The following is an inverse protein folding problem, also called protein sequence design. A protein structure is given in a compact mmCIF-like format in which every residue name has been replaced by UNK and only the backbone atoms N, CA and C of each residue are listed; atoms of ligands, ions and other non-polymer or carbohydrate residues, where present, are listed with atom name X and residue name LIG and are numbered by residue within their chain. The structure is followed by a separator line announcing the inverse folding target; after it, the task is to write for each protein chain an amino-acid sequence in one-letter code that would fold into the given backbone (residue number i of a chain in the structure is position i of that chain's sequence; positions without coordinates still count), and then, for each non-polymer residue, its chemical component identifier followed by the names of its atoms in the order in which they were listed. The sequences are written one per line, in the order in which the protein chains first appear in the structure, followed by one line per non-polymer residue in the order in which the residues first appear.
data_IF_916291748348
#
_entry.id   IF_916291748348
#
_cell.length_a   1.000
_cell.length_b   1.000
_cell.length_c   1.000
_cell.angle_alpha   90.00
_cell.angle_beta   90.00
_cell.angle_gamma   90.00
#
_symmetry.space_group_name_H-M   'P 1'
#
loop_
_entity.id
_entity.type
_entity.pdbx_description
1 polymer ?
#
# COMPACT_ATOMS: atom_id res chain seq x y z
N UNK A 1 -31.90 -11.92 -5.43
CA UNK A 1 -30.75 -12.97 -5.68
C UNK A 1 -30.22 -13.26 -7.10
N UNK A 2 -30.63 -13.13 -8.17
CA UNK A 2 -30.02 -12.67 -9.87
C UNK A 2 -28.33 -12.36 -9.34
N UNK A 3 -28.40 -11.10 -9.30
CA UNK A 3 -26.75 -10.16 -8.79
C UNK A 3 -25.72 -11.41 -8.17
N UNK A 4 -26.15 -11.95 -7.24
CA UNK A 4 -25.00 -12.76 -6.31
C UNK A 4 -24.15 -13.84 -6.92
N UNK A 5 -25.32 -14.68 -7.71
CA UNK A 5 -24.90 -15.85 -8.70
C UNK A 5 -24.50 -15.41 -10.05
N UNK A 6 -24.44 -14.41 -10.40
CA UNK A 6 -23.56 -13.61 -11.41
C UNK A 6 -22.60 -13.26 -10.50
N UNK A 7 -22.11 -12.57 -9.71
CA UNK A 7 -20.69 -12.31 -9.27
C UNK A 7 -20.21 -13.31 -8.93
N UNK A 8 -20.71 -14.29 -8.31
CA UNK A 8 -19.84 -15.35 -7.87
C UNK A 8 -19.16 -16.13 -9.36
N UNK A 9 -19.91 -16.77 -10.47
CA UNK A 9 -19.35 -16.96 -11.13
C UNK A 9 -18.11 -16.29 -12.05
N UNK A 10 -18.58 -15.21 -11.50
CA UNK A 10 -17.33 -13.66 -12.10
C UNK A 10 -16.31 -14.28 -11.33
N UNK A 11 -16.42 -14.17 -9.77
CA UNK A 11 -15.28 -14.51 -8.92
C UNK A 11 -14.75 -15.73 -9.28
N UNK A 12 -15.46 -17.06 -9.56
CA UNK A 12 -15.27 -18.41 -9.67
C UNK A 12 -14.57 -18.72 -10.91
N UNK A 13 -14.91 -17.74 -12.48
CA UNK A 13 -13.90 -17.61 -13.29
C UNK A 13 -12.47 -16.84 -13.39
N UNK A 14 -12.25 -15.94 -12.70
CA UNK A 14 -11.36 -15.15 -12.41
C UNK A 14 -10.11 -15.27 -11.02
N UNK A 15 -10.71 -16.40 -10.76
CA UNK A 15 -9.96 -16.86 -9.43
C UNK A 15 -9.97 -18.29 -9.51
N UNK A 16 -9.69 -19.17 -10.77
CA UNK A 16 -9.92 -20.39 -10.89
C UNK A 16 -8.64 -21.22 -10.53
N UNK A 17 -7.95 -20.72 -10.89
CA UNK A 17 -6.46 -21.23 -9.89
C UNK A 17 -5.90 -20.26 -9.26
N UNK A 18 -4.70 -20.86 -8.61
CA UNK A 18 -3.93 -19.66 -7.41
C UNK A 18 -3.42 -19.13 -8.01
N UNK A 19 -2.86 -19.21 -9.49
CA UNK A 19 -2.18 -18.29 -10.25
C UNK A 19 -2.91 -17.06 -10.73
N UNK A 20 -4.11 -17.11 -11.05
CA UNK A 20 -5.25 -16.54 -11.76
C UNK A 20 -5.54 -15.98 -10.84
N UNK A 21 -5.89 -16.36 -9.67
CA UNK A 21 -6.16 -15.45 -8.28
C UNK A 21 -5.23 -14.68 -7.87
N UNK A 22 -3.74 -14.50 -7.80
CA UNK A 22 -2.68 -14.11 -7.65
C UNK A 22 -2.36 -12.80 -8.57
N UNK A 23 -3.10 -13.19 -9.79
CA UNK A 23 -2.91 -12.31 -11.20
C UNK A 23 -4.00 -11.07 -10.59
N UNK A 24 -5.22 -11.41 -11.16
CA UNK A 24 -6.15 -10.76 -10.32
C UNK A 24 -6.01 -9.93 -9.08
N UNK A 25 -5.56 -10.30 -7.85
CA UNK A 25 -5.18 -9.19 -6.77
C UNK A 25 -4.06 -8.52 -7.21
N UNK A 26 -2.94 -8.87 -8.29
CA UNK A 26 -2.11 -8.04 -8.27
C UNK A 26 -2.65 -7.08 -9.14
N UNK A 27 -3.22 -6.98 -10.05
CA UNK A 27 -4.07 -5.63 -11.14
C UNK A 27 -5.24 -5.19 -10.26
N UNK A 28 -5.75 -6.08 -9.34
CA UNK A 28 -6.52 -4.74 -8.48
C UNK A 28 -6.34 -4.09 -7.22
N UNK A 29 -5.29 -4.35 -6.83
CA UNK A 29 -4.01 -3.43 -5.84
C UNK A 29 -3.77 -2.68 -6.79
N UNK A 30 -2.72 -3.13 -7.92
CA UNK A 30 -2.04 -2.02 -9.01
C UNK A 30 -3.18 -0.81 -9.31
N UNK A 31 -4.40 -1.23 -9.22
CA UNK A 31 -5.41 -0.27 -9.95
C UNK A 31 -5.87 0.64 -8.67
N UNK A 32 -6.64 -0.15 -7.64
CA UNK A 32 -7.01 0.96 -6.54
C UNK A 32 -6.02 1.27 -6.08
N UNK A 33 -4.32 0.79 -5.85
CA UNK A 33 -3.46 1.29 -4.84
C UNK A 33 -3.50 1.48 -3.54
N UNK A 34 -4.58 0.13 -2.90
CA UNK A 34 -4.51 -0.47 -1.65
C UNK A 34 -4.71 -1.94 -1.52
N UNK A 35 -3.68 -2.56 -0.94
CA UNK A 35 -3.76 -3.90 -0.69
C UNK A 35 -5.03 -4.18 0.87
N UNK A 36 -4.65 -2.94 1.46
CA UNK A 36 -5.72 -3.25 2.66
C UNK A 36 -7.26 -3.36 1.97
N UNK A 37 -7.59 -2.71 1.03
CA UNK A 37 -9.19 -2.34 0.48
C UNK A 37 -9.65 -3.69 0.02
N UNK A 38 -8.54 -4.60 -1.28
CA UNK A 38 -8.37 -5.45 -1.73
C UNK A 38 -8.44 -7.08 -0.92
N UNK A 39 -7.76 -7.21 0.13
CA UNK A 39 -8.16 -8.06 1.59
C UNK A 39 -9.25 -7.52 1.91
N UNK A 40 -9.63 -6.44 2.97
CA UNK A 40 -11.47 -6.44 2.92
C UNK A 40 -11.93 -6.83 2.31
N UNK A 41 -12.09 -6.53 1.03
CA UNK A 41 -13.05 -6.98 -0.04
C UNK A 41 -12.94 -8.34 -0.12
N UNK A 42 -12.19 -9.31 -0.14
CA UNK A 42 -11.34 -10.39 0.04
C UNK A 42 -11.97 -11.68 1.27
N UNK A 43 -12.12 -10.87 2.15
CA UNK A 43 -12.48 -11.56 3.34
C UNK A 43 -13.82 -11.13 3.05
N UNK A 44 -14.85 -10.02 2.85
CA UNK A 44 -16.42 -10.22 2.70
C UNK A 44 -16.55 -11.37 1.67
N UNK A 45 -16.42 -11.55 1.03
CA UNK A 45 -16.40 -12.27 0.05
C UNK A 45 -16.72 -13.77 0.22
N UNK A 46 -15.53 -13.97 0.93
CA UNK A 46 -15.17 -15.18 2.09
C UNK A 46 -16.52 -15.09 2.47
N UNK A 47 -16.66 -14.23 3.28
CA UNK A 47 -17.98 -14.21 4.51
C UNK A 47 -18.83 -14.15 3.80
N UNK A 48 -19.24 -13.92 2.99
CA UNK A 48 -20.25 -13.77 1.85
C UNK A 48 -20.86 -15.04 1.15
N UNK A 49 -19.52 -16.60 1.24
CA UNK A 49 -19.88 -17.24 0.37
C UNK A 49 -19.29 -17.27 -1.12
N UNK A 50 -18.81 -16.22 -1.51
CA UNK A 50 -18.73 -15.84 -3.20
C UNK A 50 -17.41 -16.50 -3.26
N UNK A 51 -16.14 -16.73 -2.77
CA UNK A 51 -15.54 -17.08 -2.78
C UNK A 51 -14.61 -18.18 -1.81
N UNK A 52 -13.95 -19.11 -1.78
CA UNK A 52 -13.31 -20.07 -1.21
C UNK A 52 -12.10 -19.31 -0.15
N UNK A 53 -11.44 -20.11 0.62
CA UNK A 53 -10.41 -19.62 1.20
C UNK A 53 -8.87 -19.98 0.52
N UNK A 54 -9.29 -20.64 -0.85
CA UNK A 54 -7.51 -21.44 -1.58
C UNK A 54 -7.61 -20.09 -2.47
N UNK A 55 -9.15 -19.89 -3.20
CA UNK A 55 -9.17 -18.77 -3.84
C UNK A 55 -8.73 -17.48 -3.12
N UNK A 56 -9.24 -17.24 -2.14
CA UNK A 56 -9.00 -15.55 -1.01
C UNK A 56 -7.31 -15.41 -1.11
N UNK A 57 -6.53 -17.07 -0.62
CA UNK A 57 -5.51 -17.01 -0.56
C UNK A 57 -4.37 -16.34 -1.99
N UNK A 58 -4.81 -16.99 -3.32
CA UNK A 58 -4.16 -16.41 -4.72
C UNK A 58 -4.59 -14.89 -4.33
N UNK A 59 -5.47 -14.37 -4.18
CA UNK A 59 -5.74 -13.28 -4.41
C UNK A 59 -4.84 -11.86 -3.36
N UNK A 60 -4.86 -12.32 -2.01
CA UNK A 60 -4.31 -11.78 -1.18
C UNK A 60 -2.99 -11.80 -1.32
N UNK A 61 -1.86 -12.99 -1.84
CA UNK A 61 -0.74 -12.97 -2.24
C UNK A 61 -0.42 -12.29 -3.72
N UNK A 62 -1.21 -12.11 -4.52
CA UNK A 62 -1.20 -10.99 -5.53
C UNK A 62 -1.40 -9.68 -4.86
N UNK A 63 -2.29 -8.99 -4.25
CA UNK A 63 -2.61 -7.91 -3.64
C UNK A 63 -1.41 -7.09 -3.10
N UNK A 64 -0.79 -8.09 -2.08
CA UNK A 64 0.89 -7.66 -1.42
C UNK A 64 1.64 -7.55 -2.73
N UNK A 65 1.83 -8.74 -3.30
CA UNK A 65 2.65 -7.91 -4.96
C UNK A 65 2.29 -6.45 -5.67
N UNK A 66 1.10 -6.44 -5.60
CA UNK A 66 0.40 -5.47 -6.07
C UNK A 66 1.20 -3.88 -5.87
N UNK A 67 0.83 -3.95 -4.42
CA UNK A 67 1.38 -2.83 -3.64
C UNK A 67 3.26 -2.33 -3.66
N UNK A 68 3.60 -3.30 -4.72
CA UNK A 68 5.18 -2.90 -4.30
C UNK A 68 5.28 -2.16 -5.77
N UNK A 69 4.20 -1.84 -6.47
CA UNK A 69 4.43 -1.25 -7.67
C UNK A 69 4.04 0.56 -7.30
N UNK A 70 3.13 0.58 -6.20
CA UNK A 70 3.27 2.04 -5.39
C UNK A 70 5.16 2.56 -5.28
N UNK A 71 5.69 1.30 -4.64
CA UNK A 71 7.21 1.53 -4.15
C UNK A 71 8.18 1.73 -5.40
N UNK A 72 7.94 1.04 -6.64
CA UNK A 72 8.73 1.10 -7.91
C UNK A 72 8.20 3.13 -8.96
N UNK A 73 6.72 3.20 -8.50
CA UNK A 73 6.30 4.66 -9.16
C UNK A 73 7.02 5.69 -8.13
N UNK A 74 7.83 5.36 -6.60
CA UNK A 74 7.85 6.60 -5.77
C UNK A 74 9.24 6.70 -6.26
N UNK A 75 10.09 5.33 -6.38
CA UNK A 75 11.06 5.08 -6.88
C UNK A 75 11.76 6.09 -8.12
N UNK A 76 11.10 6.16 -9.04
CA UNK A 76 11.16 7.12 -9.88
C UNK A 76 11.24 8.33 -9.55
N UNK A 77 12.26 9.00 -9.00
CA UNK A 77 12.07 10.29 -8.76
C UNK A 77 12.19 11.48 -9.83
N UNK A 78 10.67 11.30 -9.67
CA UNK A 78 9.99 12.61 -10.59
C UNK A 78 9.79 14.21 -9.71
N UNK A 79 10.66 14.11 -8.72
CA UNK A 79 10.63 15.44 -7.83
C UNK A 79 11.13 16.91 -9.02
N UNK A 80 11.58 16.78 -9.96
CA UNK A 80 11.71 17.89 -10.75
C UNK A 80 10.12 18.45 -11.63
N UNK A 81 9.57 17.13 -12.22
CA UNK A 81 8.31 17.38 -12.76
C UNK A 81 7.10 17.64 -11.64
N UNK A 82 6.85 17.31 -10.27
CA UNK A 82 5.76 17.76 -9.66
C UNK A 82 4.89 19.29 -9.17
N UNK A 83 5.62 20.11 -9.25
CA UNK A 83 5.29 21.07 -9.57
C UNK A 83 4.36 21.62 -10.90
N UNK A 84 5.10 21.04 -11.97
CA UNK A 84 4.34 20.65 -13.53
C UNK A 84 3.38 19.66 -13.23
N UNK A 85 3.37 18.76 -12.60
CA UNK A 85 2.14 17.83 -12.64
C UNK A 85 0.81 18.46 -11.80
N UNK A 86 1.22 19.53 -10.52
CA UNK A 86 0.09 19.56 -9.88
C UNK A 86 -0.31 20.90 -10.58
N UNK A 87 0.52 21.73 -11.63
CA UNK A 87 -0.24 22.77 -12.18
C UNK A 87 -1.06 22.56 -13.06
N UNK A 88 -0.81 21.45 -13.83
CA UNK A 88 -1.46 20.76 -15.04
C UNK A 88 -2.59 20.09 -14.53
N UNK A 89 -2.59 19.19 -13.16
CA UNK A 89 -3.76 18.46 -13.30
C UNK A 89 -4.83 19.63 -12.10
N UNK A 90 -4.58 20.51 -11.67
CA UNK A 90 -5.19 21.69 -11.21
C UNK A 90 -5.55 22.25 -12.71
N UNK A 91 -4.91 22.81 -13.65
CA UNK A 91 -5.63 23.28 -14.50
C UNK A 91 -7.17 22.72 -15.42
N UNK A 92 -6.97 20.93 -15.60
CA UNK A 92 -7.14 20.00 -15.73
C UNK A 92 -8.73 20.04 -14.78
N UNK A 93 -8.57 20.05 -13.68
CA UNK A 93 -9.60 20.24 -12.68
C UNK A 93 -10.61 21.06 -12.92
N UNK A 94 -10.14 22.64 -12.72
CA UNK A 94 -10.98 23.47 -13.14
C UNK A 94 -11.49 23.66 -14.50
N UNK A 95 -10.67 23.72 -15.24
CA UNK A 95 -11.20 24.25 -16.71
C UNK A 95 -11.85 22.95 -17.31
N UNK A 96 -11.41 21.75 -17.50
CA UNK A 96 -12.42 20.89 -18.19
C UNK A 96 -13.82 20.31 -17.75
N UNK A 97 -14.71 20.54 -18.53
CA UNK A 97 -16.10 20.38 -18.26
C UNK A 97 -16.14 18.64 -18.00
N UNK A 98 -15.39 17.90 -19.11
CA UNK A 98 -15.58 16.21 -19.12
C UNK A 98 -15.20 15.81 -17.91
N UNK A 99 -15.97 14.93 -17.18
CA UNK A 99 -16.01 14.40 -15.76
C UNK A 99 -14.52 13.41 -16.18
N UNK A 100 -14.09 12.37 -16.85
CA UNK A 100 -13.82 11.60 -16.92
C UNK A 100 -12.24 12.72 -17.24
N UNK A 101 -12.17 13.62 -17.86
CA UNK A 101 -10.44 14.15 -17.77
C UNK A 101 -10.51 14.70 -16.64
N UNK A 102 -11.43 15.41 -15.59
CA UNK A 102 -10.83 15.79 -14.16
C UNK A 102 -11.10 14.71 -13.18
N UNK A 103 -10.99 13.35 -13.44
CA UNK A 103 -10.34 12.38 -12.44
C UNK A 103 -8.53 12.48 -13.40
N UNK A 104 -8.76 12.59 -14.32
CA UNK A 104 -7.01 12.08 -14.80
C UNK A 104 -6.35 13.62 -14.07
N UNK A 105 -7.17 14.90 -14.00
CA UNK A 105 -6.72 15.91 -13.85
C UNK A 105 -5.77 15.28 -12.43
N UNK A 106 -7.11 14.75 -11.28
CA UNK A 106 -6.86 14.71 -10.04
C UNK A 106 -5.81 14.08 -10.11
N UNK A 107 -5.65 12.56 -10.75
CA UNK A 107 -4.94 11.80 -10.67
C UNK A 107 -3.52 12.64 -10.34
N UNK A 108 -2.98 13.14 -11.29
CA UNK A 108 -1.85 14.23 -11.73
C UNK A 108 -1.54 14.54 -10.44
N UNK A 109 -2.38 15.71 -10.08
CA UNK A 109 -2.27 16.79 -9.28
C UNK A 109 -2.17 16.10 -7.69
N UNK A 110 -2.73 14.70 -7.78
CA UNK A 110 -1.95 13.99 -6.61
C UNK A 110 -0.67 13.51 -6.62
N UNK A 111 -0.96 13.08 -7.83
CA UNK A 111 1.30 12.45 -7.98
C UNK A 111 1.94 13.30 -7.86
N UNK A 112 1.59 14.77 -7.85
CA UNK A 112 2.41 15.81 -7.97
C UNK A 112 2.66 16.10 -6.33
N UNK A 113 1.79 16.29 -5.89
CA UNK A 113 1.42 16.59 -3.71
C UNK A 113 2.16 15.71 -3.64
N UNK A 114 2.15 13.85 -3.85
CA UNK A 114 2.79 13.34 -3.14
C UNK A 114 4.33 13.37 -3.47
N UNK A 115 4.83 13.33 -4.64
CA UNK A 115 5.90 13.98 -5.04
C UNK A 115 6.58 15.04 -3.87
N UNK A 116 5.78 16.01 -4.07
CA UNK A 116 6.35 17.27 -3.27
C UNK A 116 5.87 17.33 -2.50
N UNK A 117 5.08 16.24 -1.26
CA UNK A 117 5.44 16.12 0.26
C UNK A 117 6.52 14.88 0.33
N UNK A 118 7.02 14.23 -0.34
CA UNK A 118 8.18 13.38 -0.03
C UNK A 118 8.97 14.64 -0.14
N UNK A 119 9.41 15.58 -0.98
CA UNK A 119 10.79 16.31 -0.86
C UNK A 119 10.45 16.96 0.33
N UNK A 120 9.44 17.56 0.51
CA UNK A 120 9.63 18.63 1.90
C UNK A 120 9.73 17.81 3.56
N UNK A 121 9.57 16.19 3.19
CA UNK A 121 9.64 15.86 4.28
C UNK A 121 11.03 15.36 4.40
N UNK A 122 11.55 15.41 3.35
CA UNK A 122 12.98 14.76 3.12
C UNK A 122 14.12 15.88 3.49
N UNK A 123 13.50 16.95 3.29
CA UNK A 123 14.48 18.35 3.27
C UNK A 123 14.38 18.84 5.29
N UNK A 124 12.60 19.03 5.67
CA UNK A 124 12.83 18.84 6.91
C UNK A 124 13.66 17.50 7.64
N UNK A 125 13.71 16.63 7.66
CA UNK A 125 14.94 15.43 8.19
C UNK A 125 16.19 15.38 8.06
N UNK A 126 16.61 16.22 6.84
CA UNK A 126 17.75 16.24 6.79
C UNK A 126 18.65 16.49 7.54
N UNK A 127 18.43 17.82 8.72
CA UNK A 127 18.81 18.03 9.51
C UNK A 127 19.16 17.10 11.02
N UNK A 128 18.37 15.92 11.05
CA UNK A 128 18.55 14.74 11.80
C UNK A 128 19.81 13.67 11.13
N UNK A 129 19.79 13.54 10.09
CA UNK A 129 21.22 12.81 9.68
C UNK A 129 22.68 13.35 9.84
N UNK A 130 22.54 14.14 10.81
CA UNK A 130 23.63 15.49 11.04
C UNK A 130 23.71 15.44 12.37
N UNK A 131 23.06 15.10 13.19
CA UNK A 131 22.73 14.64 14.83
C UNK A 131 23.55 13.44 15.17
N UNK A 132 24.39 13.40 15.88
CA UNK A 132 25.17 12.53 16.70
C UNK A 132 24.31 11.41 17.55
N UNK A 133 23.12 11.98 17.70
CA UNK A 133 21.93 11.39 19.06
C UNK A 133 21.16 10.61 18.18
N UNK A 134 20.90 10.97 17.43
CA UNK A 134 20.01 10.36 15.64
C UNK A 134 20.46 9.27 15.38
N UNK A 135 22.14 9.20 14.79
CA UNK A 135 23.20 8.24 14.75
C UNK A 135 23.37 7.16 15.51
N UNK A 136 23.87 7.77 16.69
CA UNK A 136 23.78 6.56 17.75
C UNK A 136 22.50 5.42 18.11
N UNK A 137 21.12 6.70 18.09
CA UNK A 137 19.78 5.84 17.97
C UNK A 137 19.46 5.05 16.78
N UNK A 138 20.07 5.18 15.60
CA UNK A 138 20.10 4.67 14.59
C UNK A 138 20.85 3.44 14.49
N UNK A 139 21.74 3.29 15.18
CA UNK A 139 22.62 2.44 15.30
C UNK A 139 21.63 1.04 16.19
N UNK A 140 20.51 1.18 16.57
CA UNK A 140 20.03 0.22 17.33
C UNK A 140 18.79 -0.26 16.60
N UNK A 141 18.44 0.35 15.29
CA UNK A 141 17.76 -0.05 14.40
C UNK A 141 18.63 -1.36 13.57
N UNK A 142 19.75 -1.18 13.59
CA UNK A 142 20.36 -2.27 13.28
C UNK A 142 19.97 -3.96 13.37
N UNK A 143 19.44 -4.10 14.69
CA UNK A 143 18.82 -4.95 15.43
C UNK A 143 17.53 -5.28 14.13
N UNK A 144 17.38 -6.15 13.49
CA UNK A 144 16.50 -6.87 13.04
C UNK A 144 15.01 -7.14 13.18
N UNK A 145 15.53 -7.28 14.46
CA UNK A 145 13.78 -7.17 15.63
C UNK A 145 13.46 -6.29 15.74
N UNK A 146 14.08 -5.15 16.01
CA UNK A 146 13.49 -4.05 16.28
C UNK A 146 13.11 -3.09 15.35
N UNK A 147 13.68 -2.88 14.18
CA UNK A 147 13.32 -2.40 12.39
C UNK A 147 12.16 -3.07 12.15
N UNK A 148 11.61 -4.36 12.28
CA UNK A 148 10.16 -4.85 12.25
C UNK A 148 9.53 -4.57 12.98
N UNK A 149 9.61 -4.05 14.30
CA UNK A 149 8.51 -3.90 15.15
C UNK A 149 8.25 -2.38 14.98
N UNK A 150 9.56 -1.43 14.90
CA UNK A 150 9.09 -0.26 14.13
C UNK A 150 8.08 -0.16 13.03
N UNK A 151 8.45 -0.82 11.91
CA UNK A 151 7.56 -0.93 11.01
C UNK A 151 6.23 -1.24 10.94
N UNK A 152 6.17 -2.34 11.89
CA UNK A 152 4.60 -3.20 12.18
C UNK A 152 3.56 -2.32 12.87
N UNK A 153 4.28 -1.21 13.76
CA UNK A 153 3.60 -0.65 14.94
C UNK A 153 3.24 0.88 13.85
N UNK A 154 4.32 1.40 13.35
CA UNK A 154 4.20 2.79 12.04
C UNK A 154 2.80 2.35 11.47
N UNK A 155 3.25 0.88 10.75
CA UNK A 155 1.85 1.08 9.35
C UNK A 155 0.65 0.91 10.27
N UNK A 156 1.20 -0.02 11.14
CA UNK A 156 -0.38 -0.35 12.46
C UNK A 156 -1.24 0.81 12.69
N UNK A 157 -0.36 1.99 12.76
CA UNK A 157 -1.18 3.03 13.20
C UNK A 157 -1.28 4.15 11.81
N UNK A 158 -0.51 3.97 10.82
CA UNK A 158 -1.10 5.07 9.74
C UNK A 158 -2.39 4.58 8.94
N UNK A 159 -2.45 2.62 9.18
CA UNK A 159 -3.07 1.75 7.93
C UNK A 159 -2.58 2.12 6.35
N UNK A 160 -1.27 2.71 6.00
CA UNK A 160 -1.24 2.73 4.79
C UNK A 160 0.06 1.95 4.42
N UNK A 161 0.67 0.61 4.21
CA UNK A 161 2.17 0.86 4.07
C UNK A 161 2.51 1.41 2.73
N UNK A 162 1.73 2.06 1.88
CA UNK A 162 2.49 3.03 0.57
C UNK A 162 2.79 3.98 1.04
N UNK A 163 1.84 4.72 2.30
CA UNK A 163 2.41 6.03 3.25
C UNK A 163 3.85 5.70 3.35
N UNK A 164 3.66 4.31 4.81
CA UNK A 164 4.47 4.35 5.01
C UNK A 164 6.18 3.79 4.62
N UNK A 165 5.80 3.03 3.37
CA UNK A 165 6.91 3.23 2.11
C UNK A 165 7.63 4.07 1.67
N UNK A 166 7.07 5.16 1.46
CA UNK A 166 7.36 6.66 0.85
C UNK A 166 7.83 7.22 2.43
N UNK A 167 7.74 7.53 3.56
CA UNK A 167 8.14 8.07 4.25
C UNK A 167 9.22 7.38 4.78
N UNK A 168 9.87 6.10 4.75
CA UNK A 168 11.07 5.11 4.75
C UNK A 168 11.96 5.52 3.73
N UNK A 169 11.57 5.86 2.44
CA UNK A 169 12.56 6.19 0.80
C UNK A 169 12.83 7.49 1.48
N UNK A 170 11.97 8.50 1.96
CA UNK A 170 12.40 9.72 2.82
C UNK A 170 13.73 9.86 3.16
N UNK A 171 13.64 9.31 4.60
CA UNK A 171 14.38 9.00 5.43
C UNK A 171 16.01 8.14 4.91
N UNK A 172 15.69 7.30 4.34
CA UNK A 172 16.17 6.51 3.43
C UNK A 172 17.67 7.36 2.33
N UNK A 173 16.24 8.24 1.60
CA UNK A 173 17.19 8.86 0.71
C UNK A 173 18.24 10.65 1.56
N UNK A 174 17.60 10.46 2.12
CA UNK A 174 18.39 11.60 3.26
C UNK A 174 19.77 11.02 3.56
N UNK A 175 20.38 9.84 3.85
CA UNK A 175 20.74 8.97 4.87
C UNK A 175 20.46 8.71 6.30
N UNK A 176 19.59 8.96 6.88
CA UNK A 176 18.32 9.13 7.74
C UNK A 176 18.83 7.45 8.45
N UNK A 177 18.31 6.68 7.39
CA UNK A 177 18.05 5.32 7.61
C UNK A 177 18.69 4.55 6.68
N UNK A 178 19.99 3.84 6.97
CA UNK A 178 20.62 2.43 6.35
C UNK A 178 20.10 1.29 5.57
N UNK A 179 20.11 1.42 4.22
CA UNK A 179 19.37 0.77 3.37
C UNK A 179 19.08 -0.79 4.04
N UNK A 180 20.32 -1.28 4.61
CA UNK A 180 20.06 -2.64 5.51
C UNK A 180 19.36 -2.78 6.73
N UNK A 181 19.10 -1.54 7.53
CA UNK A 181 18.06 -1.47 8.47
C UNK A 181 16.64 -0.80 7.54
N UNK A 182 16.75 -0.08 6.89
CA UNK A 182 15.12 0.08 6.40
C UNK A 182 14.55 -1.76 5.56
N UNK A 183 15.35 -2.60 5.08
CA UNK A 183 14.92 -4.15 5.09
C UNK A 183 13.70 -4.39 6.35
N UNK A 184 14.69 -3.92 6.98
CA UNK A 184 13.53 -4.69 8.33
C UNK A 184 12.67 -4.11 8.50
N UNK A 185 12.29 -2.37 7.91
CA UNK A 185 11.16 -1.97 8.74
C UNK A 185 10.08 -2.07 7.60
N UNK A 186 11.01 -2.05 6.07
CA UNK A 186 10.03 -2.94 5.41
C UNK A 186 8.66 -4.46 5.85
N UNK A 187 9.51 -5.09 6.07
CA UNK A 187 9.09 -6.51 6.80
C UNK A 187 7.98 -6.28 7.25
N UNK A 188 8.73 -5.21 8.46
CA UNK A 188 7.41 -4.74 9.74
C UNK A 188 6.28 -4.22 9.29
N UNK A 189 6.54 -2.83 8.14
CA UNK A 189 5.49 -2.64 7.42
C UNK A 189 4.26 -3.45 6.92
N UNK A 190 4.59 -4.74 6.32
CA UNK A 190 3.97 -5.49 5.57
C UNK A 190 3.32 -6.23 6.72
N UNK A 191 3.82 -6.76 8.02
CA UNK A 191 3.25 -7.02 8.75
C UNK A 191 1.93 -6.22 9.49
N UNK A 192 1.79 -4.91 10.03
CA UNK A 192 1.36 -4.06 9.97
C UNK A 192 0.23 -3.53 9.31
N UNK A 193 0.31 -3.61 8.03
CA UNK A 193 -1.28 -3.59 7.41
C UNK A 193 -2.05 -4.89 7.40
N UNK A 194 -1.01 -6.31 8.15
CA UNK A 194 -2.48 -7.11 8.34
C UNK A 194 -3.49 -6.74 9.73
N UNK A 195 -3.10 -5.36 10.64
CA UNK A 195 -4.35 -5.24 11.30
C UNK A 195 -5.51 -4.61 10.72
N UNK A 196 -5.40 -3.66 9.51
CA UNK A 196 -6.83 -4.13 9.19
C UNK A 196 -7.66 -5.21 8.23
N UNK A 197 -7.06 -6.56 8.02
CA UNK A 197 -7.26 -7.36 7.82
C UNK A 197 -7.92 -8.38 8.89
N UNK A 198 -7.59 -7.75 10.50
CA UNK A 198 -7.77 -8.68 11.16
C UNK A 198 -9.14 -8.30 11.79
N UNK A 199 -9.05 -6.50 11.83
CA UNK A 199 -10.13 -5.33 12.06
C UNK A 199 -11.33 -6.02 11.31
N UNK A 200 -11.40 -6.27 10.12
CA UNK A 200 -12.30 -6.24 9.52
C UNK A 200 -12.87 -8.24 9.39
N UNK A 201 -11.98 -8.66 10.15
CA UNK A 201 -12.91 -9.89 10.27
C UNK A 201 -13.86 -9.82 11.82
N UNK A 202 -13.60 -8.98 12.49
CA UNK A 202 -14.15 -8.65 13.76
C UNK A 202 -16.15 -9.06 13.13
N UNK A 203 -16.39 -10.18 14.17
CA UNK A 203 -18.00 -10.90 13.82
C UNK A 203 -18.28 -11.50 12.23
N UNK A 204 -17.55 -11.76 11.65
CA UNK A 204 -17.05 -12.64 11.04
C UNK A 204 -17.20 -14.01 11.06
N UNK A 205 -17.57 -15.14 10.14
CA UNK A 205 -17.15 -16.18 10.16
C UNK A 205 -15.85 -16.78 10.33
N UNK A 206 -16.47 -18.05 10.39
CA UNK A 206 -14.39 -18.79 11.07
C UNK A 206 -13.79 -18.83 9.33
N UNK A 207 -14.20 -19.00 8.37
CA UNK A 207 -13.99 -18.91 6.90
C UNK A 207 -12.77 -17.67 6.17
N UNK A 208 -13.70 -16.55 7.10
CA UNK A 208 -13.01 -15.40 6.74
C UNK A 208 -12.31 -14.78 7.78
N UNK A 209 -12.55 -15.52 9.02
CA UNK A 209 -11.25 -14.99 10.21
C UNK A 209 -9.86 -15.70 9.63
N UNK A 210 -10.11 -16.91 9.25
CA UNK A 210 -8.84 -17.58 8.69
C UNK A 210 -8.46 -17.11 7.08
N UNK A 211 -9.12 -16.62 6.29
CA UNK A 211 -8.79 -15.77 5.19
C UNK A 211 -7.57 -14.53 5.44
N UNK A 212 -8.55 -13.83 7.01
CA UNK A 212 -7.61 -12.37 7.44
C UNK A 212 -6.53 -12.81 8.34
N UNK A 213 -6.09 -14.00 8.47
CA UNK A 213 -4.68 -14.92 9.20
C UNK A 213 -3.93 -15.44 7.65
N UNK A 214 -4.48 -15.20 6.44
CA UNK A 214 -3.56 -15.54 5.89
C UNK A 214 -2.67 -14.41 4.88
N UNK A 215 -3.13 -13.33 5.24
CA UNK A 215 -3.19 -12.08 5.01
C UNK A 215 -1.51 -11.80 6.01
#
# INVERSE_FOLDING_TARGET
MAAGSRLKKIVEKLTRNKYMGALVGLIVTMVIQSSSSTTVMVVGFVNAGLMTLAQATGVIMGANIGTTVTGLLIAIKLNDLAPIAIFIGVVMIMFIKKTSYKHVGQIIAGFGILFMGMTNMGDALAPLSESQMFKDMMSTFSNPLIGVLIGLVFTAIIQSSSASVGVLMALAGQGVVPIESAVFVIFGQNIGTCVTAVLSCIGTNRTAKRTATVH
#
